data_IF_051014318286
#
_entry.id   IF_051014318286
#
_cell.length_a   1.000
_cell.length_b   1.000
_cell.length_c   1.000
_cell.angle_alpha   90.00
_cell.angle_beta   90.00
_cell.angle_gamma   90.00
#
_symmetry.space_group_name_H-M   'P 1'
#
loop_
_entity.id
_entity.type
_entity.pdbx_description
1 polymer ?
#
# COMPACT_ATOMS: atom_id res chain seq x y z
N UNK A 1 -46.97 65.66 15.25
CA UNK A 1 -45.87 65.15 15.07
C UNK A 1 -45.25 63.64 15.14
N UNK A 2 -44.53 63.63 13.75
CA UNK A 2 -44.61 62.50 13.31
C UNK A 2 -42.79 61.73 13.36
N UNK A 3 -43.25 60.58 14.18
CA UNK A 3 -41.87 60.40 14.92
C UNK A 3 -41.25 59.33 13.30
N UNK A 4 -40.66 59.74 13.02
CA UNK A 4 -39.74 58.78 11.96
C UNK A 4 -38.37 58.18 12.63
N UNK A 5 -38.80 57.00 12.76
CA UNK A 5 -37.34 55.90 13.00
C UNK A 5 -36.57 55.75 11.81
N UNK A 6 -35.32 55.66 11.72
CA UNK A 6 -34.22 55.63 11.28
C UNK A 6 -34.10 53.74 11.60
N UNK A 7 -34.30 52.71 10.40
CA UNK A 7 -33.87 51.45 10.40
C UNK A 7 -32.30 51.72 9.47
N UNK A 8 -31.17 51.62 10.75
CA UNK A 8 -29.77 51.55 10.26
C UNK A 8 -29.58 50.33 10.33
N UNK A 9 -29.61 49.84 8.91
CA UNK A 9 -29.16 48.28 7.98
C UNK A 9 -27.65 48.31 8.23
N UNK A 10 -26.93 47.91 9.14
CA UNK A 10 -25.85 47.41 9.69
C UNK A 10 -24.99 45.99 7.90
N UNK A 11 -24.76 47.04 6.85
CA UNK A 11 -23.96 46.21 6.17
C UNK A 11 -22.56 45.71 6.75
N UNK A 12 -22.66 44.35 7.56
CA UNK A 12 -21.99 43.56 7.41
C UNK A 12 -21.60 43.13 6.05
N UNK A 13 -19.94 43.89 5.57
CA UNK A 13 -19.28 43.06 4.79
C UNK A 13 -18.51 41.35 5.28
N UNK A 14 -19.67 40.62 4.47
CA UNK A 14 -19.49 39.52 4.49
C UNK A 14 -17.54 39.36 3.69
N UNK A 15 -16.78 39.08 4.38
CA UNK A 15 -15.81 38.73 4.22
C UNK A 15 -15.75 37.48 3.52
N UNK A 16 -15.62 37.28 1.95
CA UNK A 16 -15.92 36.19 1.70
C UNK A 16 -13.77 35.85 1.76
N UNK A 17 -13.38 35.08 2.94
CA UNK A 17 -12.31 34.15 2.92
C UNK A 17 -11.89 33.71 1.71
N UNK A 18 -11.20 34.25 0.41
CA UNK A 18 -10.39 33.87 0.06
C UNK A 18 -9.87 32.67 0.14
N UNK A 19 -10.41 31.18 -0.37
CA UNK A 19 -9.58 30.33 0.06
C UNK A 19 -8.19 30.85 -0.62
N UNK A 20 -6.65 30.71 -0.38
CA UNK A 20 -6.15 30.78 -0.65
C UNK A 20 -5.52 30.01 -1.83
N UNK A 21 -5.55 30.31 -3.18
CA UNK A 21 -5.08 29.44 -4.30
C UNK A 21 -4.55 28.09 -4.01
N UNK A 22 -5.14 26.87 -3.64
CA UNK A 22 -4.34 25.92 -3.29
C UNK A 22 -2.97 26.06 -4.89
N UNK A 23 -1.69 26.01 -4.09
CA UNK A 23 -0.58 25.68 -4.98
C UNK A 23 -0.91 24.72 -6.43
N UNK A 24 -0.71 25.15 -7.42
CA UNK A 24 -0.84 24.58 -8.53
C UNK A 24 0.46 23.32 -8.71
N UNK A 25 0.64 22.31 -8.73
CA UNK A 25 1.79 21.06 -8.81
C UNK A 25 1.82 21.31 -10.23
N UNK A 26 3.25 21.44 -10.40
CA UNK A 26 3.77 21.58 -11.82
C UNK A 26 3.86 19.65 -12.48
N UNK A 27 3.71 19.03 -11.57
CA UNK A 27 4.09 17.62 -12.11
C UNK A 27 2.48 16.89 -12.60
N UNK A 28 1.22 17.52 -11.26
CA UNK A 28 0.22 16.53 -11.41
C UNK A 28 -1.11 17.99 -11.24
N UNK A 29 -1.69 18.33 -12.61
CA UNK A 29 -2.26 19.21 -12.75
C UNK A 29 -3.40 18.91 -13.06
N UNK A 30 -4.77 19.20 -13.56
CA UNK A 30 -6.01 19.63 -14.00
C UNK A 30 -5.75 20.37 -15.35
N UNK A 31 -6.17 19.56 -16.91
CA UNK A 31 -6.03 20.06 -17.47
C UNK A 31 -7.42 21.09 -17.61
N UNK A 32 -7.48 21.96 -18.88
CA UNK A 32 -8.68 22.85 -18.94
C UNK A 32 -10.55 22.10 -19.24
N UNK A 33 -10.15 20.83 -19.17
CA UNK A 33 -11.33 19.20 -19.57
C UNK A 33 -11.64 18.48 -17.95
N UNK A 34 -10.68 19.29 -16.88
CA UNK A 34 -10.82 18.47 -15.52
C UNK A 34 -9.98 17.16 -15.64
N UNK A 35 -9.22 17.18 -16.38
CA UNK A 35 -8.81 15.59 -16.60
C UNK A 35 -7.27 15.56 -16.47
N UNK A 36 -6.97 15.17 -15.22
CA UNK A 36 -5.53 15.18 -14.50
C UNK A 36 -4.28 14.70 -15.90
N UNK A 37 -3.10 15.67 -15.51
CA UNK A 37 -1.96 15.06 -16.86
C UNK A 37 -1.11 15.28 -15.50
N UNK A 38 -0.38 14.08 -16.02
CA UNK A 38 1.00 13.53 -15.29
C UNK A 38 2.12 13.91 -16.23
N UNK A 39 2.64 15.09 -15.25
CA UNK A 39 3.94 15.88 -16.44
C UNK A 39 5.15 14.65 -16.58
N UNK A 40 5.70 14.28 -17.70
CA UNK A 40 6.99 13.48 -17.47
C UNK A 40 8.04 14.45 -17.64
N UNK A 41 9.24 13.34 -16.64
CA UNK A 41 10.91 14.30 -16.72
C UNK A 41 11.31 14.14 -18.31
N UNK A 42 12.59 14.36 -18.96
CA UNK A 42 12.97 14.38 -20.08
C UNK A 42 13.33 12.68 -19.86
N UNK A 43 13.54 11.66 -19.08
CA UNK A 43 13.87 10.46 -19.35
C UNK A 43 12.45 9.44 -19.08
N UNK A 44 11.25 10.11 -18.81
CA UNK A 44 9.85 9.42 -18.66
C UNK A 44 9.56 9.48 -17.85
N UNK A 45 10.20 9.36 -16.60
CA UNK A 45 9.97 9.63 -15.41
C UNK A 45 8.67 10.42 -15.04
N UNK A 46 7.34 10.09 -14.47
CA UNK A 46 6.30 10.94 -13.84
C UNK A 46 5.96 10.59 -12.30
N UNK A 47 4.84 10.74 -11.65
CA UNK A 47 4.42 10.96 -10.19
C UNK A 47 3.26 9.75 -10.70
N UNK A 48 3.34 8.80 -10.39
CA UNK A 48 2.77 7.49 -10.52
C UNK A 48 1.06 8.09 -10.07
N UNK A 49 0.48 7.33 -10.95
CA UNK A 49 -1.31 7.32 -10.99
C UNK A 49 -1.80 6.15 -10.01
N UNK A 50 -2.13 7.01 -8.73
CA UNK A 50 -2.62 6.35 -7.29
C UNK A 50 -4.05 5.85 -7.47
N UNK A 51 -5.13 5.88 -8.68
CA UNK A 51 -6.15 5.11 -9.00
C UNK A 51 -6.16 3.77 -8.66
N UNK A 52 -5.11 3.37 -8.94
CA UNK A 52 -4.87 1.59 -8.92
C UNK A 52 -4.61 1.38 -6.82
N UNK A 53 -4.95 2.25 -5.79
CA UNK A 53 -4.25 2.29 -4.64
C UNK A 53 -6.05 1.75 -3.88
N UNK A 54 -5.73 0.87 -2.97
CA UNK A 54 -6.72 0.81 -2.68
C UNK A 54 -7.80 -0.48 -2.67
N UNK A 55 -8.74 -1.46 -2.15
CA UNK A 55 -9.36 -2.56 -2.48
C UNK A 55 -9.61 -2.83 -3.33
N UNK A 56 -9.45 -3.96 -3.74
CA UNK A 56 -9.25 -4.73 -5.05
C UNK A 56 -8.35 -3.71 -6.44
N UNK A 57 -7.55 -2.80 -5.68
CA UNK A 57 -7.03 -1.97 -6.70
C UNK A 57 -7.68 -0.49 -7.37
N UNK A 58 -8.48 0.16 -6.47
CA UNK A 58 -9.25 1.24 -6.08
C UNK A 58 -10.48 1.16 -7.21
N UNK A 59 -11.37 2.41 -6.68
CA UNK A 59 -12.34 2.51 -6.97
C UNK A 59 -13.47 1.35 -6.84
N UNK A 60 -13.37 0.83 -6.23
CA UNK A 60 -14.68 -0.48 -5.45
C UNK A 60 -15.07 -0.15 -4.03
N UNK A 61 -16.18 0.14 -3.98
CA UNK A 61 -16.98 0.08 -2.76
C UNK A 61 -15.82 -0.87 -1.96
N UNK A 62 -16.06 -0.51 -0.64
CA UNK A 62 -15.76 -1.61 0.73
C UNK A 62 -16.73 -2.36 0.96
N UNK A 63 -16.82 -3.65 0.62
CA UNK A 63 -17.71 -4.66 1.01
C UNK A 63 -18.54 -4.65 2.67
N UNK A 64 -19.67 -4.23 2.95
CA UNK A 64 -20.16 -4.42 4.17
C UNK A 64 -19.79 -5.41 4.46
N UNK A 65 -19.40 -6.33 5.58
CA UNK A 65 -19.55 -8.24 5.98
C UNK A 65 -19.96 -7.69 7.35
N UNK A 66 -20.93 -8.45 7.52
CA UNK A 66 -21.96 -8.58 9.12
C UNK A 66 -21.27 -9.38 9.99
N UNK A 67 -21.11 -8.48 10.94
CA UNK A 67 -20.57 -8.96 12.26
C UNK A 67 -21.06 -10.59 12.91
N UNK A 68 -20.34 -11.28 12.86
CA UNK A 68 -20.58 -12.47 13.56
C UNK A 68 -20.14 -12.31 15.43
N UNK A 69 -19.81 -12.08 15.80
CA UNK A 69 -19.06 -11.35 16.69
C UNK A 69 -18.81 -9.88 17.26
N UNK A 70 -19.71 -9.64 18.24
CA UNK A 70 -19.10 -8.05 18.85
C UNK A 70 -18.18 -8.71 20.01
N UNK A 71 -17.32 -7.80 19.87
CA UNK A 71 -16.01 -7.94 21.55
C UNK A 71 -16.06 -6.86 22.29
N UNK A 72 -16.58 -6.42 23.28
CA UNK A 72 -16.31 -5.01 24.21
C UNK A 72 -14.90 -5.10 25.09
N UNK A 73 -14.60 -3.34 25.06
CA UNK A 73 -13.77 -3.64 26.02
C UNK A 73 -13.70 -4.14 27.37
N UNK A 74 -12.59 -4.89 27.87
CA UNK A 74 -12.21 -5.50 29.38
C UNK A 74 -12.24 -4.40 30.34
N UNK A 75 -11.64 -4.36 31.63
CA UNK A 75 -11.66 -3.24 32.24
C UNK A 75 -10.12 -2.62 31.69
N UNK A 76 -10.33 -1.39 32.45
CA UNK A 76 -9.03 -0.08 32.12
C UNK A 76 -7.88 -0.79 31.75
N UNK A 77 -7.16 -1.56 32.23
CA UNK A 77 -5.74 -1.87 32.14
C UNK A 77 -5.86 -3.62 31.65
N UNK A 78 -7.17 -4.47 31.45
CA UNK A 78 -6.91 -5.49 31.79
C UNK A 78 -6.58 -5.93 29.86
N UNK A 79 -5.82 -6.97 29.84
CA UNK A 79 -5.51 -7.83 28.25
C UNK A 79 -6.63 -8.45 27.21
N UNK A 80 -7.03 -7.03 26.43
CA UNK A 80 -7.80 -8.19 25.89
C UNK A 80 -7.14 -9.42 24.58
N UNK A 81 -6.11 -9.48 24.62
CA UNK A 81 -5.03 -9.96 23.64
C UNK A 81 -5.83 -11.20 23.11
N UNK A 82 -6.25 -12.19 24.28
CA UNK A 82 -6.60 -13.27 23.93
C UNK A 82 -8.14 -13.68 23.96
N UNK A 83 -9.16 -12.44 24.42
CA UNK A 83 -10.51 -12.29 24.30
C UNK A 83 -10.57 -12.36 22.72
N UNK A 84 -9.92 -10.90 22.36
CA UNK A 84 -9.99 -10.70 20.85
C UNK A 84 -9.84 -12.13 19.72
N UNK A 85 -8.95 -12.40 19.91
CA UNK A 85 -7.89 -13.53 19.71
C UNK A 85 -9.07 -14.80 18.99
N UNK A 86 -9.35 -15.02 20.56
CA UNK A 86 -10.59 -16.30 20.46
C UNK A 86 -12.22 -15.30 19.30
N UNK A 87 -12.25 -14.39 19.35
CA UNK A 87 -13.43 -14.15 18.84
C UNK A 87 -13.14 -14.29 17.06
N UNK A 88 -11.55 -13.83 17.01
CA UNK A 88 -10.91 -13.82 15.22
C UNK A 88 -11.44 -15.66 15.18
N UNK A 89 -10.52 -16.51 16.47
CA UNK A 89 -10.99 -17.67 15.87
C UNK A 89 -11.68 -18.65 15.68
N UNK A 90 -12.76 -17.56 16.36
CA UNK A 90 -14.25 -18.23 16.42
C UNK A 90 -14.70 -18.05 14.82
N UNK A 91 -14.78 -17.11 14.57
CA UNK A 91 -15.08 -16.57 12.96
C UNK A 91 -14.25 -17.28 12.20
N UNK A 92 -12.74 -17.57 12.15
CA UNK A 92 -12.26 -18.15 11.11
C UNK A 92 -12.76 -19.92 10.93
N UNK A 93 -13.20 -20.20 12.18
CA UNK A 93 -14.10 -21.37 11.93
C UNK A 93 -15.32 -21.52 11.20
N UNK A 94 -15.79 -20.24 10.55
CA UNK A 94 -17.34 -20.49 9.86
C UNK A 94 -16.69 -20.85 8.07
N UNK A 95 -17.68 -21.28 7.54
CA UNK A 95 -17.62 -21.68 6.55
C UNK A 95 -17.58 -20.17 5.53
N UNK A 96 -17.47 -20.06 4.52
CA UNK A 96 -17.36 -18.85 3.77
C UNK A 96 -19.00 -18.87 3.32
N UNK A 97 -19.15 -17.59 3.01
CA UNK A 97 -20.22 -17.06 2.36
C UNK A 97 -19.92 -16.76 0.85
N UNK A 98 -21.03 -16.66 -0.35
CA UNK A 98 -20.71 -16.36 -1.60
C UNK A 98 -20.04 -15.21 -2.10
N UNK A 99 -19.74 -14.21 -1.02
CA UNK A 99 -19.04 -13.70 -1.36
C UNK A 99 -17.48 -13.61 -0.86
N UNK A 100 -17.42 -14.56 -0.05
CA UNK A 100 -16.04 -15.45 0.13
C UNK A 100 -16.10 -15.04 1.48
N UNK A 101 -16.71 -14.30 2.49
CA UNK A 101 -16.22 -13.90 3.78
C UNK A 101 -16.91 -14.98 4.83
N UNK A 102 -16.01 -14.98 5.88
CA UNK A 102 -16.55 -15.79 6.45
C UNK A 102 -17.29 -14.72 8.06
N UNK A 103 -16.80 -13.38 8.24
CA UNK A 103 -17.68 -12.41 9.00
C UNK A 103 -16.64 -11.93 9.46
N UNK A 104 -17.19 -10.55 10.31
CA UNK A 104 -16.81 -10.13 10.63
C UNK A 104 -16.47 -9.74 12.28
N UNK A 105 -15.44 -9.37 13.28
CA UNK A 105 -15.26 -9.12 14.60
C UNK A 105 -15.71 -7.84 14.80
N UNK A 106 -16.14 -7.26 15.06
CA UNK A 106 -16.68 -5.98 15.56
C UNK A 106 -15.95 -5.65 16.82
N UNK A 107 -15.29 -5.27 16.78
CA UNK A 107 -14.57 -4.38 18.05
C UNK A 107 -15.80 -2.96 18.68
N UNK A 108 -16.34 -3.27 19.72
CA UNK A 108 -17.18 -1.96 20.25
C UNK A 108 -16.75 -0.85 20.30
N UNK A 109 -17.38 0.03 20.50
CA UNK A 109 -16.26 1.61 20.86
C UNK A 109 -15.77 1.15 22.67
N UNK A 110 -14.49 1.52 22.50
CA UNK A 110 -13.46 1.45 23.66
C UNK A 110 -11.97 1.25 23.48
N UNK A 111 -11.32 0.83 24.69
CA UNK A 111 -10.13 0.82 24.99
C UNK A 111 -9.72 -0.56 24.66
N UNK A 112 -9.18 -1.22 24.08
CA UNK A 112 -8.53 -2.29 24.12
C UNK A 112 -6.89 -2.64 24.48
N UNK A 113 -6.65 -3.21 25.68
CA UNK A 113 -4.93 -3.48 25.72
C UNK A 113 -4.76 -4.46 25.22
N UNK A 114 -3.49 -4.08 24.46
CA UNK A 114 -3.18 -5.63 24.05
C UNK A 114 -1.51 -5.75 23.95
N UNK A 115 -1.28 -6.94 24.60
CA UNK A 115 0.22 -7.17 24.66
C UNK A 115 0.81 -7.94 23.57
N UNK A 116 0.17 -8.45 22.51
CA UNK A 116 0.70 -9.89 21.60
C UNK A 116 -0.18 -9.11 20.66
N UNK A 117 0.24 -9.31 19.47
CA UNK A 117 -0.05 -9.26 18.37
C UNK A 117 -1.56 -10.30 18.02
N UNK A 118 -2.47 -9.19 17.37
CA UNK A 118 -3.56 -10.42 16.81
C UNK A 118 -3.35 -10.69 15.67
N UNK A 119 -3.44 -12.10 15.60
CA UNK A 119 -3.14 -12.80 14.02
C UNK A 119 -4.72 -13.31 13.97
N UNK A 120 -4.65 -12.77 12.36
CA UNK A 120 -5.90 -13.06 11.07
C UNK A 120 -5.18 -13.77 10.01
N UNK A 121 -5.44 -15.48 10.33
CA UNK A 121 -4.47 -16.21 9.77
C UNK A 121 -5.06 -17.19 8.46
N UNK A 122 -7.13 -16.77 8.55
CA UNK A 122 -7.22 -17.41 7.74
C UNK A 122 -8.19 -15.95 6.88
N UNK A 123 -8.38 -16.34 5.18
CA UNK A 123 -8.99 -15.38 4.66
C UNK A 123 -10.51 -15.62 4.78
N UNK A 124 -11.21 -14.43 4.40
CA UNK A 124 -12.44 -14.14 4.29
C UNK A 124 -13.38 -13.58 6.04
N UNK A 125 -11.76 -13.12 6.80
CA UNK A 125 -12.31 -13.23 8.30
C UNK A 125 -11.70 -11.53 8.07
N UNK A 126 -12.77 -11.16 8.88
CA UNK A 126 -12.92 -9.28 9.03
C UNK A 126 -12.79 -8.91 10.40
N UNK A 127 -12.13 -8.18 10.82
CA UNK A 127 -11.62 -6.90 11.90
C UNK A 127 -12.02 -5.96 11.76
N UNK A 128 -13.24 -5.50 12.25
CA UNK A 128 -13.72 -3.88 12.24
C UNK A 128 -13.84 -3.22 13.54
N UNK A 129 -13.66 -2.18 13.95
CA UNK A 129 -13.60 -1.07 14.82
C UNK A 129 -15.18 -0.37 14.05
N UNK A 130 -15.39 0.49 15.82
CA UNK A 130 -16.74 1.36 15.51
C UNK A 130 -16.01 2.81 15.26
N UNK A 131 -14.95 3.00 14.85
CA UNK A 131 -15.07 4.15 14.59
C UNK A 131 -13.62 4.84 14.28
N UNK A 132 -12.80 5.37 13.96
CA UNK A 132 -11.28 5.70 14.26
C UNK A 132 -10.91 7.52 14.97
N UNK A 133 -11.80 8.29 15.53
CA UNK A 133 -11.80 8.76 16.52
C UNK A 133 -11.92 8.75 17.82
N UNK A 134 -11.48 9.09 18.93
CA UNK A 134 -10.99 8.55 20.16
C UNK A 134 -12.30 7.83 20.84
N UNK A 135 -13.67 8.28 20.72
CA UNK A 135 -14.72 7.93 20.81
C UNK A 135 -15.04 5.95 20.15
N UNK A 136 -14.47 6.17 19.07
CA UNK A 136 -14.31 4.87 18.48
C UNK A 136 -13.51 3.75 19.67
N UNK A 137 -12.99 2.85 18.19
CA UNK A 137 -12.13 1.19 18.91
C UNK A 137 -10.80 1.59 18.78
N UNK A 138 -10.07 1.64 20.12
CA UNK A 138 -9.12 1.97 20.04
C UNK A 138 -8.24 1.13 20.68
N UNK A 139 -7.51 0.23 19.68
CA UNK A 139 -6.37 -0.88 19.74
C UNK A 139 -4.94 -0.25 20.89
N UNK A 140 -4.79 -0.53 21.98
CA UNK A 140 -3.29 -0.24 23.15
C UNK A 140 -2.35 -1.42 23.32
N UNK A 141 -1.53 -1.07 21.93
CA UNK A 141 -0.29 -2.55 22.16
C UNK A 141 0.70 -1.93 23.21
N UNK A 142 1.12 -2.98 24.01
CA UNK A 142 1.87 -2.94 25.61
C UNK A 142 3.03 -4.03 25.13
N UNK A 143 3.67 -3.97 26.17
CA UNK A 143 4.49 -4.57 26.11
C UNK A 143 5.61 -4.47 25.42
N UNK A 144 6.80 -5.66 25.08
CA UNK A 144 7.91 -5.45 24.06
C UNK A 144 7.46 -5.05 22.63
N UNK A 145 8.10 -4.46 21.72
CA UNK A 145 7.81 -3.86 20.44
C UNK A 145 7.75 -5.33 19.84
N UNK A 146 6.22 -5.18 18.95
CA UNK A 146 5.89 -6.51 18.20
C UNK A 146 5.24 -5.50 17.09
N UNK A 147 4.35 -6.70 16.22
CA UNK A 147 3.29 -6.15 15.31
C UNK A 147 2.03 -6.15 16.27
N UNK A 148 1.15 -5.15 15.78
CA UNK A 148 -0.23 -4.84 16.31
C UNK A 148 -0.84 -6.17 16.12
N UNK A 149 -1.42 -5.93 14.46
CA UNK A 149 -2.02 -7.15 13.74
C UNK A 149 -1.54 -7.95 12.57
N UNK A 150 -1.22 -8.72 12.83
CA UNK A 150 -0.28 -9.64 11.59
C UNK A 150 -2.01 -10.49 10.92
N UNK A 151 -1.76 -10.18 9.42
CA UNK A 151 -2.83 -10.89 8.75
C UNK A 151 -2.10 -11.86 7.54
N UNK A 152 -2.13 -13.04 7.19
CA UNK A 152 -1.47 -13.92 6.81
C UNK A 152 -2.20 -15.47 6.67
N UNK A 153 -2.26 -15.85 5.53
CA UNK A 153 -2.97 -17.18 5.06
C UNK A 153 -1.67 -18.47 5.17
N UNK A 154 -0.66 -18.30 5.75
CA UNK A 154 0.15 -19.54 5.93
C UNK A 154 1.55 -19.03 4.75
N UNK A 155 1.34 -17.81 3.68
CA UNK A 155 2.47 -17.89 2.67
C UNK A 155 3.68 -17.25 3.18
N UNK A 156 3.79 -17.07 4.73
CA UNK A 156 4.46 -16.19 5.14
C UNK A 156 6.13 -16.61 5.38
N UNK A 157 6.23 -17.70 4.81
CA UNK A 157 7.92 -18.52 4.83
C UNK A 157 8.34 -16.93 3.36
N UNK A 158 7.50 -16.72 2.18
CA UNK A 158 8.23 -15.88 1.68
C UNK A 158 7.96 -14.38 1.61
N UNK A 159 6.84 -13.88 2.13
CA UNK A 159 7.39 -12.15 2.90
C UNK A 159 7.85 -11.46 3.42
N UNK A 160 8.65 -12.81 4.35
CA UNK A 160 10.21 -12.10 4.98
C UNK A 160 11.08 -11.58 4.28
N UNK A 161 11.30 -12.00 2.92
CA UNK A 161 11.74 -11.80 2.07
C UNK A 161 11.68 -10.68 0.55
N UNK A 162 10.64 -9.58 1.06
CA UNK A 162 10.57 -8.88 0.07
C UNK A 162 12.05 -8.55 -0.87
N UNK A 163 13.09 -8.63 0.36
CA UNK A 163 14.47 -7.96 -0.17
C UNK A 163 15.05 -9.74 -0.27
N UNK A 164 14.89 -10.28 -1.08
CA UNK A 164 14.61 -11.83 -1.01
C UNK A 164 16.04 -12.17 -1.79
N UNK A 165 16.63 -13.59 -1.32
CA UNK A 165 17.63 -14.36 -2.28
C UNK A 165 16.13 -14.76 -3.52
N UNK A 166 16.88 -14.94 -4.60
CA UNK A 166 16.00 -15.74 -5.55
C UNK A 166 15.79 -17.30 -5.10
N UNK A 167 14.90 -18.04 -5.39
CA UNK A 167 14.72 -19.74 -4.95
C UNK A 167 15.65 -20.40 -5.71
N UNK A 168 16.39 -20.83 -5.42
CA UNK A 168 17.17 -21.63 -6.35
C UNK A 168 16.89 -22.16 -7.92
N UNK A 169 15.88 -22.88 -8.13
CA UNK A 169 15.03 -23.47 -9.13
C UNK A 169 14.22 -22.64 -9.91
N UNK A 170 13.89 -21.52 -9.59
CA UNK A 170 12.92 -20.08 -10.27
C UNK A 170 13.39 -19.61 -11.61
N UNK A 171 12.59 -20.11 -12.37
CA UNK A 171 12.79 -19.42 -13.75
C UNK A 171 12.57 -18.00 -13.81
N UNK A 172 13.91 -17.15 -13.66
CA UNK A 172 14.18 -15.99 -14.18
C UNK A 172 14.37 -15.59 -15.56
N UNK A 173 13.47 -14.47 -16.24
CA UNK A 173 13.37 -13.93 -17.43
C UNK A 173 14.08 -12.35 -17.22
N UNK A 174 14.86 -12.00 -18.33
CA UNK A 174 15.99 -11.33 -18.38
C UNK A 174 14.86 -9.67 -18.96
N UNK A 175 14.94 -8.78 -18.14
CA UNK A 175 14.13 -7.55 -18.37
C UNK A 175 15.48 -6.94 -19.01
N UNK A 176 14.81 -6.57 -20.56
CA UNK A 176 16.12 -5.86 -21.97
C UNK A 176 16.44 -4.16 -21.40
N UNK A 177 15.56 -3.85 -21.52
CA UNK A 177 14.85 -2.59 -21.10
C UNK A 177 16.69 -1.66 -20.64
N UNK A 178 17.11 -0.45 -21.32
CA UNK A 178 18.75 -0.42 -20.48
C UNK A 178 17.61 0.99 -19.81
N UNK A 179 16.91 1.46 -19.55
CA UNK A 179 15.96 2.13 -18.80
C UNK A 179 14.43 2.07 -18.57
N UNK A 180 13.34 2.00 -17.73
CA UNK A 180 12.10 1.89 -17.53
C UNK A 180 12.11 3.34 -16.42
N UNK A 181 11.17 4.33 -16.67
CA UNK A 181 10.97 5.32 -16.01
C UNK A 181 9.77 4.83 -15.17
N UNK A 182 9.60 5.19 -13.90
CA UNK A 182 8.96 5.56 -12.75
C UNK A 182 7.45 5.99 -13.65
N UNK A 183 6.73 5.27 -12.82
CA UNK A 183 5.30 5.20 -14.13
C UNK A 183 4.73 5.23 -14.87
N UNK A 184 5.92 3.71 -15.25
CA UNK A 184 5.87 2.95 -16.56
C UNK A 184 4.69 1.74 -16.59
N UNK A 185 3.62 1.63 -17.37
CA UNK A 185 2.89 0.62 -17.47
C UNK A 185 3.21 -0.31 -18.56
N UNK A 186 5.07 -0.39 -19.26
CA UNK A 186 5.50 -1.31 -20.31
C UNK A 186 6.84 -1.37 -19.50
N UNK A 187 7.37 -2.71 -19.76
CA UNK A 187 8.81 -3.19 -20.02
C UNK A 187 9.24 -4.31 -21.17
N UNK A 188 10.22 -4.40 -21.32
CA UNK A 188 10.43 -5.28 -22.56
C UNK A 188 11.60 -6.34 -21.96
N UNK A 189 11.35 -7.85 -22.17
CA UNK A 189 11.97 -9.04 -21.64
C UNK A 189 12.47 -9.52 -23.08
N UNK A 190 13.60 -10.39 -22.28
CA UNK A 190 14.19 -11.67 -23.30
C UNK A 190 13.54 -12.09 -24.35
N UNK A 191 12.31 -13.30 -23.68
CA UNK A 191 11.65 -14.04 -23.71
C UNK A 191 10.72 -13.60 -23.28
N UNK A 192 9.26 -13.98 -23.71
CA UNK A 192 7.57 -14.34 -23.46
C UNK A 192 7.23 -15.26 -23.32
N UNK A 193 7.56 -16.53 -23.90
CA UNK A 193 7.08 -17.77 -23.38
C UNK A 193 6.80 -17.98 -22.03
N UNK A 194 5.82 -18.95 -22.34
CA UNK A 194 5.19 -19.36 -21.49
C UNK A 194 4.69 -18.48 -20.05
N UNK A 195 4.72 -16.87 -20.99
CA UNK A 195 4.08 -15.84 -19.94
C UNK A 195 2.15 -15.56 -20.66
N UNK A 196 1.40 -15.13 -19.98
CA UNK A 196 -0.04 -15.35 -20.11
C UNK A 196 -0.62 -13.62 -19.70
N UNK A 197 -1.49 -13.67 -20.21
CA UNK A 197 -2.35 -12.24 -19.90
C UNK A 197 -2.97 -12.81 -18.82
N UNK A 198 -3.13 -12.20 -17.59
CA UNK A 198 -3.23 -12.53 -16.03
C UNK A 198 -2.24 -13.05 -15.44
N UNK A 199 -1.20 -13.66 -15.93
CA UNK A 199 -0.41 -13.89 -15.10
C UNK A 199 0.42 -13.18 -13.57
N UNK A 200 0.64 -13.59 -12.62
CA UNK A 200 1.16 -12.80 -11.42
C UNK A 200 2.45 -12.76 -11.27
N UNK A 201 3.26 -11.54 -11.95
CA UNK A 201 4.71 -11.41 -12.05
C UNK A 201 5.56 -10.61 -10.84
N UNK A 202 6.49 -10.31 -10.66
CA UNK A 202 7.71 -10.24 -9.72
C UNK A 202 8.50 -9.87 -10.34
N UNK A 203 8.30 -8.28 -10.33
CA UNK A 203 9.51 -7.55 -11.49
C UNK A 203 11.07 -7.13 -10.29
N UNK A 204 12.02 -8.01 -10.39
CA UNK A 204 12.89 -8.16 -9.07
C UNK A 204 14.13 -7.41 -9.77
N UNK A 205 14.47 -5.81 -8.96
CA UNK A 205 15.49 -5.06 -9.21
C UNK A 205 16.70 -5.37 -8.26
N UNK A 206 17.62 -5.52 -8.49
CA UNK A 206 19.16 -5.83 -7.37
C UNK A 206 19.28 -4.82 -6.61
N UNK A 207 19.71 -4.79 -5.94
CA UNK A 207 20.02 -3.53 -5.36
C UNK A 207 21.93 -4.19 -4.87
N UNK A 208 22.53 -2.76 -5.76
CA UNK A 208 24.05 -2.75 -5.99
C UNK A 208 24.50 -1.81 -4.94
N UNK A 209 25.75 -1.89 -4.61
CA UNK A 209 26.89 -0.70 -4.19
C UNK A 209 26.51 0.16 -4.90
N UNK A 210 26.77 0.74 -6.50
CA UNK A 210 26.61 1.54 -7.08
C UNK A 210 25.26 1.96 -6.85
N UNK A 211 24.04 1.19 -6.90
CA UNK A 211 22.53 1.84 -6.49
C UNK A 211 22.62 2.58 -4.77
N UNK A 212 22.81 2.32 -4.14
CA UNK A 212 23.05 2.60 -2.70
C UNK A 212 24.07 3.76 -2.52
N UNK A 213 25.01 3.77 -3.38
CA UNK A 213 26.25 5.09 -3.19
C UNK A 213 24.97 6.11 -3.53
N UNK A 214 24.52 6.03 -4.89
CA UNK A 214 23.83 6.71 -5.65
C UNK A 214 22.96 7.37 -5.07
N UNK A 215 21.94 6.51 -3.97
CA UNK A 215 20.75 6.97 -3.59
C UNK A 215 21.33 7.76 -2.13
N UNK A 216 22.73 8.30 -1.62
CA UNK A 216 22.92 8.29 -0.58
C UNK A 216 23.03 7.62 0.31
N UNK A 217 22.98 6.49 0.26
CA UNK A 217 22.20 5.64 1.80
C UNK A 217 23.58 4.82 2.34
N UNK A 218 24.71 4.95 1.39
CA UNK A 218 26.05 4.39 2.12
C UNK A 218 26.99 5.09 3.23
N UNK A 219 26.39 6.26 3.40
CA UNK A 219 26.98 6.98 4.47
C UNK A 219 25.97 7.65 6.05
N UNK A 220 24.72 6.82 5.93
CA UNK A 220 23.87 7.67 6.90
C UNK A 220 24.37 7.11 8.15
N UNK A 221 24.16 8.47 9.28
CA UNK A 221 24.33 8.19 10.38
C UNK A 221 23.59 8.50 11.59
N UNK A 222 23.42 7.62 12.51
CA UNK A 222 22.09 8.16 13.85
C UNK A 222 22.70 8.03 15.30
N UNK A 223 22.70 8.71 15.85
CA UNK A 223 23.33 8.84 17.17
C UNK A 223 24.94 8.14 17.27
N UNK A 224 26.15 8.72 16.00
CA UNK A 224 26.99 8.25 16.20
C UNK A 224 27.16 7.02 15.40
N UNK A 225 26.36 6.20 15.94
CA UNK A 225 26.52 4.79 15.09
C UNK A 225 25.70 4.52 13.21
N UNK A 226 26.80 4.06 12.61
CA UNK A 226 26.72 3.59 10.91
C UNK A 226 24.79 2.87 10.69
N UNK A 227 24.18 3.70 9.93
CA UNK A 227 22.94 3.04 9.43
C UNK A 227 22.71 2.48 8.38
N UNK A 228 22.30 1.57 8.15
CA UNK A 228 22.08 0.71 6.56
C UNK A 228 20.68 0.62 6.31
N UNK A 229 20.20 1.23 5.34
CA UNK A 229 19.18 0.93 5.23
C UNK A 229 18.71 -0.24 4.16
N UNK A 230 19.11 -0.49 3.47
CA UNK A 230 19.29 -1.55 2.64
C UNK A 230 20.87 -2.26 2.17
N UNK A 231 20.99 -3.71 2.30
CA UNK A 231 22.68 -3.75 2.21
C UNK A 231 22.34 -4.22 0.77
N UNK A 232 23.47 -3.76 -0.30
CA UNK A 232 24.18 -4.63 -1.50
C UNK A 232 23.70 -6.72 -1.65
N UNK A 233 22.93 -6.92 -2.53
CA UNK A 233 22.77 -8.38 -2.50
C UNK A 233 21.55 -8.68 -2.59
N UNK A 234 20.35 -7.86 -1.93
CA UNK A 234 19.36 -7.62 -1.86
C UNK A 234 18.41 -7.64 -3.18
N UNK A 235 17.73 -7.60 -3.37
CA UNK A 235 16.54 -7.17 -4.29
C UNK A 235 15.02 -6.85 -3.84
N UNK A 236 14.79 -5.28 -4.67
CA UNK A 236 13.94 -4.58 -4.62
C UNK A 236 12.49 -5.64 -5.97
N UNK A 237 11.27 -5.86 -4.92
CA UNK A 237 10.34 -6.47 -5.60
C UNK A 237 9.26 -6.01 -5.92
N UNK A 238 8.97 -6.10 -7.00
CA UNK A 238 7.52 -5.10 -7.81
C UNK A 238 6.58 -6.13 -8.20
N UNK A 239 5.58 -6.71 -7.45
CA UNK A 239 4.56 -7.70 -7.60
C UNK A 239 3.21 -7.16 -9.23
N UNK A 240 3.04 -7.18 -9.77
CA UNK A 240 2.49 -6.73 -11.20
C UNK A 240 1.38 -8.25 -11.83
N UNK A 241 0.65 -7.50 -12.07
CA UNK A 241 -0.06 -8.40 -13.48
C UNK A 241 0.26 -8.48 -14.24
N UNK A 242 0.13 -9.12 -15.52
CA UNK A 242 0.11 -8.72 -16.75
C UNK A 242 -1.29 -8.55 -17.51
N UNK A 243 -1.49 -7.54 -18.13
CA UNK A 243 -2.72 -7.10 -18.60
C UNK A 243 -2.61 -7.17 -20.10
N UNK A 244 -1.06 -7.12 -20.96
CA UNK A 244 -1.35 -7.17 -22.44
C UNK A 244 0.17 -7.85 -22.63
N UNK A 245 0.62 -8.28 -23.89
CA UNK A 245 1.78 -9.07 -24.41
C UNK A 245 1.66 -8.41 -25.60
N UNK A 246 2.79 -7.79 -26.12
CA UNK A 246 2.90 -7.33 -27.27
C UNK A 246 4.30 -7.34 -28.14
N UNK A 247 4.50 -8.34 -28.86
CA UNK A 247 5.95 -8.84 -29.21
C UNK A 247 6.70 -8.92 -27.66
N UNK A 248 7.93 -8.70 -27.41
CA UNK A 248 8.37 -8.86 -26.33
C UNK A 248 7.89 -7.66 -25.22
N UNK A 249 7.12 -7.16 -25.46
CA UNK A 249 6.96 -6.16 -24.57
C UNK A 249 5.48 -6.44 -23.18
N UNK A 250 5.78 -6.65 -22.41
CA UNK A 250 4.67 -6.79 -21.41
C UNK A 250 3.96 -5.45 -21.12
N UNK A 251 2.74 -5.66 -21.12
CA UNK A 251 1.58 -4.09 -20.46
C UNK A 251 1.48 -4.97 -19.26
N UNK A 252 1.36 -4.12 -17.86
CA UNK A 252 1.22 -3.86 -16.86
C UNK A 252 0.15 -3.42 -16.23
N UNK A 253 -0.85 -3.85 -15.37
CA UNK A 253 -2.08 -3.45 -14.68
C UNK A 253 -2.14 -2.13 -14.21
N UNK A 254 -0.90 -1.82 -13.41
CA UNK A 254 -0.79 -1.05 -12.37
C UNK A 254 0.87 -0.53 -12.43
N UNK A 255 1.12 0.85 -12.97
CA UNK A 255 2.63 0.86 -13.09
C UNK A 255 3.94 0.61 -12.09
N UNK A 256 4.84 1.18 -12.79
CA UNK A 256 5.99 0.67 -11.53
C UNK A 256 5.97 2.38 -10.75
N UNK A 257 6.62 2.32 -9.55
CA UNK A 257 6.71 3.23 -8.84
C UNK A 257 8.29 3.66 -8.47
N UNK A 258 8.79 2.86 -9.34
CA UNK A 258 10.08 3.25 -9.02
C UNK A 258 10.80 2.93 -10.33
N UNK A 259 12.29 3.68 -10.73
CA UNK A 259 13.03 3.73 -12.39
C UNK A 259 13.55 2.32 -12.44
N UNK A 260 14.46 1.96 -13.24
CA UNK A 260 14.85 0.66 -13.17
C UNK A 260 16.05 0.96 -14.19
N UNK A 261 17.28 1.76 -13.52
CA UNK A 261 18.36 1.63 -14.78
C UNK A 261 19.24 0.53 -14.45
N UNK A 262 19.38 0.47 -16.09
CA UNK A 262 20.74 -0.82 -16.56
C UNK A 262 22.04 -0.65 -16.04
N UNK A 263 22.59 0.90 -16.13
CA UNK A 263 23.81 1.36 -14.89
C UNK A 263 24.12 0.72 -13.25
N UNK A 264 22.67 0.65 -12.89
CA UNK A 264 23.01 0.47 -11.75
C UNK A 264 22.30 -0.61 -11.44
N UNK A 265 21.91 -1.59 -12.11
CA UNK A 265 21.17 -2.52 -11.66
C UNK A 265 22.08 -3.72 -11.87
N UNK A 266 23.47 -3.27 -12.40
CA UNK A 266 24.37 -4.05 -13.30
C UNK A 266 23.75 -5.02 -14.38
N UNK A 267 22.98 -4.21 -14.92
CA UNK A 267 21.60 -5.19 -16.35
C UNK A 267 21.08 -6.24 -15.98
N UNK A 268 20.80 -6.01 -14.37
CA UNK A 268 20.49 -7.82 -13.57
C UNK A 268 19.02 -7.70 -13.34
N UNK A 269 18.50 -6.58 -13.46
CA UNK A 269 16.78 -6.29 -13.30
C UNK A 269 15.76 -7.92 -14.56
N UNK A 270 14.92 -8.90 -13.72
CA UNK A 270 14.55 -10.05 -13.53
C UNK A 270 13.03 -9.51 -13.70
N UNK A 271 12.37 -10.74 -14.42
CA UNK A 271 10.70 -11.12 -14.00
C UNK A 271 10.83 -12.13 -14.01
N UNK A 272 9.55 -12.68 -12.87
CA UNK A 272 9.82 -14.53 -12.60
C UNK A 272 8.33 -14.23 -12.43
N UNK A 273 7.46 -15.03 -12.75
CA UNK A 273 6.15 -15.61 -12.45
C UNK A 273 5.87 -16.33 -11.27
N UNK A 274 4.88 -15.74 -10.56
CA UNK A 274 4.54 -16.13 -9.43
C UNK A 274 3.47 -17.30 -9.88
N UNK A 275 3.82 -18.77 -9.04
CA UNK A 275 3.10 -19.80 -8.77
C UNK A 275 1.87 -19.99 -7.85
#
# INVERSE_FOLDING_TARGET
MKNIYYLLCLLFPLSIMGQEPMGKSQWVYSDANGKLVYKATKRGDRIIDFSHAGYKGGGVTLPYVPAKLTVHPLGENEDCTDYIQKAIDMVSALPKDADGFRGAVLLAPGRYVCNRSLQIMTDGVVLRGSGSDPSGSVIVMTGDKHTAIVVNNGIRQRAGNRLGEAAPDEKSIKVTDKYIPAGSYRLTVADVSGLSVGDNIEIRKPVTEKWIKYMKMNDLVRDGKPQTWIKAGRQLIAERTIAGIEGNTIVLSVPLVDSYDAKFTDDNTTLVVRQ
#
